data_IF_554634480739
#
_entry.id   IF_554634480739
#
_cell.length_a   1.000
_cell.length_b   1.000
_cell.length_c   1.000
_cell.angle_alpha   90.00
_cell.angle_beta   90.00
_cell.angle_gamma   90.00
#
_symmetry.space_group_name_H-M   'P 1'
#
loop_
_entity.id
_entity.type
_entity.pdbx_description
1 polymer ?
#
# COMPACT_ATOMS: atom_id res chain seq x y z
N UNK A 1 12.66 -2.22 -17.11
CA UNK A 1 12.02 -1.24 -16.34
C UNK A 1 12.76 -0.64 -15.21
N UNK A 2 13.59 -1.49 -14.89
CA UNK A 2 14.58 -0.26 -13.33
C UNK A 2 14.93 0.79 -13.52
N UNK A 3 15.41 0.87 -15.07
CA UNK A 3 16.50 1.87 -15.19
C UNK A 3 15.69 3.08 -15.65
N UNK A 4 14.30 3.08 -15.66
CA UNK A 4 13.22 4.33 -16.01
C UNK A 4 12.75 5.06 -14.57
N UNK A 5 12.53 3.80 -13.74
CA UNK A 5 11.83 4.76 -11.97
C UNK A 5 12.76 4.76 -11.36
N UNK A 6 14.65 4.65 -11.51
CA UNK A 6 15.96 5.61 -10.83
C UNK A 6 15.83 6.38 -11.47
N UNK A 7 14.95 6.82 -12.40
CA UNK A 7 15.54 8.29 -13.42
C UNK A 7 14.40 9.37 -13.16
N UNK A 8 13.24 9.00 -12.85
CA UNK A 8 11.76 9.88 -12.49
C UNK A 8 12.14 10.59 -11.04
N UNK A 9 13.25 9.47 -10.14
CA UNK A 9 13.57 9.65 -8.96
C UNK A 9 14.38 10.99 -8.50
N UNK A 10 15.31 10.70 -9.64
CA UNK A 10 16.31 11.86 -9.63
C UNK A 10 16.30 13.40 -10.02
N UNK A 11 14.77 12.96 -10.94
CA UNK A 11 14.57 14.42 -11.79
C UNK A 11 13.89 15.40 -10.77
N UNK A 12 12.93 15.04 -9.77
CA UNK A 12 12.30 15.93 -8.66
C UNK A 12 13.52 16.75 -7.98
N UNK A 13 14.32 16.76 -7.83
CA UNK A 13 15.06 16.56 -6.73
C UNK A 13 16.15 17.75 -6.54
N UNK A 14 16.67 18.22 -8.26
CA UNK A 14 17.09 18.77 -8.57
C UNK A 14 17.31 20.50 -8.53
N UNK A 15 15.93 21.04 -7.97
CA UNK A 15 15.87 22.79 -8.36
C UNK A 15 15.37 23.59 -6.85
N UNK A 16 16.39 22.02 -6.03
CA UNK A 16 15.81 22.87 -4.41
C UNK A 16 17.49 23.41 -4.00
N UNK A 17 18.73 22.95 -4.99
CA UNK A 17 20.35 22.93 -4.41
C UNK A 17 21.27 23.93 -4.88
N UNK A 18 20.39 25.09 -4.91
CA UNK A 18 21.15 26.18 -5.24
C UNK A 18 21.23 27.66 -4.39
N UNK A 19 20.83 27.73 -2.93
CA UNK A 19 20.92 29.13 -2.41
C UNK A 19 21.14 28.90 -0.87
N UNK A 20 22.75 28.51 -0.56
CA UNK A 20 22.98 28.73 0.90
C UNK A 20 24.12 27.67 1.61
N UNK A 21 25.24 27.97 1.38
CA UNK A 21 26.21 27.36 1.97
C UNK A 21 25.98 27.51 3.52
N UNK A 22 25.40 26.67 3.86
CA UNK A 22 25.30 26.16 5.74
C UNK A 22 24.16 24.96 5.81
N UNK A 23 23.31 25.23 5.19
CA UNK A 23 21.78 24.17 5.00
C UNK A 23 22.13 22.75 4.03
N UNK A 24 23.40 22.47 3.60
CA UNK A 24 23.77 21.82 2.29
C UNK A 24 23.77 20.46 3.55
N UNK A 25 24.85 20.25 4.32
CA UNK A 25 24.72 19.28 5.22
C UNK A 25 23.47 18.73 5.63
N UNK A 26 22.94 19.46 6.23
CA UNK A 26 21.65 18.86 7.04
C UNK A 26 20.70 18.56 5.87
N UNK A 27 20.21 19.15 4.65
CA UNK A 27 19.89 18.62 4.10
C UNK A 27 20.00 17.09 3.26
N UNK A 28 21.41 17.18 3.18
CA UNK A 28 21.59 15.40 2.68
C UNK A 28 21.74 14.40 3.56
N UNK A 29 21.87 15.01 4.92
CA UNK A 29 22.21 14.48 6.19
C UNK A 29 20.25 13.48 6.09
N UNK A 30 19.20 14.23 6.29
CA UNK A 30 18.11 13.93 5.83
C UNK A 30 17.53 13.55 5.25
N UNK A 31 18.42 13.23 3.60
CA UNK A 31 17.85 12.81 2.94
C UNK A 31 18.58 11.56 2.88
N UNK A 32 20.07 11.14 3.41
CA UNK A 32 20.65 9.69 3.53
C UNK A 32 19.45 9.03 4.42
N UNK A 33 19.69 9.96 5.26
CA UNK A 33 18.47 8.97 6.53
C UNK A 33 16.66 8.59 5.87
N UNK A 34 16.79 9.61 5.33
CA UNK A 34 15.02 8.72 4.07
C UNK A 34 15.47 7.53 3.85
N UNK A 35 16.68 7.69 3.04
CA UNK A 35 17.25 6.21 2.29
C UNK A 35 16.94 5.29 2.71
N UNK A 36 18.45 5.65 3.71
CA UNK A 36 17.89 4.39 4.82
C UNK A 36 17.12 3.72 5.66
N UNK A 37 16.34 4.29 6.21
CA UNK A 37 14.73 4.36 6.72
C UNK A 37 13.74 3.64 5.91
N UNK A 38 14.18 3.87 4.40
CA UNK A 38 13.04 3.38 3.19
C UNK A 38 13.46 2.03 2.35
N UNK A 39 14.73 1.54 3.15
CA UNK A 39 15.63 0.21 2.61
C UNK A 39 14.50 -1.24 3.04
N UNK A 40 14.08 -1.00 4.16
CA UNK A 40 12.61 -2.11 4.61
C UNK A 40 11.81 -1.86 3.25
N UNK A 41 11.28 -0.88 3.11
CA UNK A 41 10.03 -1.10 1.76
C UNK A 41 10.35 -1.49 0.89
N UNK A 42 11.41 -0.95 0.34
CA UNK A 42 11.98 -1.74 -1.04
C UNK A 42 12.09 -2.97 -1.01
N UNK A 43 12.56 -3.59 0.12
CA UNK A 43 12.72 -5.15 0.20
C UNK A 43 11.48 -6.03 0.28
N UNK A 44 10.42 -4.99 1.20
CA UNK A 44 9.25 -5.55 1.36
C UNK A 44 8.43 -5.72 -0.08
N UNK A 45 8.69 -4.83 -0.68
CA UNK A 45 7.70 -4.58 -1.77
C UNK A 45 8.51 -5.61 -3.15
N UNK A 46 9.45 -6.56 -3.09
CA UNK A 46 10.22 -7.17 -3.76
C UNK A 46 9.72 -8.87 -3.02
N UNK A 47 9.69 -8.16 -1.61
CA UNK A 47 9.04 -9.88 -0.84
C UNK A 47 7.72 -10.36 -1.63
N UNK A 48 6.63 -9.05 -1.73
CA UNK A 48 5.40 -9.12 -2.27
C UNK A 48 5.79 -9.33 -3.65
N UNK A 49 6.45 -8.79 -4.60
CA UNK A 49 6.52 -9.33 -5.84
C UNK A 49 6.87 -10.37 -6.33
N UNK A 50 8.10 -11.50 -5.53
CA UNK A 50 8.37 -12.65 -5.61
C UNK A 50 6.90 -13.26 -4.85
N UNK A 51 6.26 -13.22 -4.07
CA UNK A 51 5.26 -13.68 -3.48
C UNK A 51 4.42 -13.96 -4.67
N UNK A 52 3.96 -12.67 -5.18
CA UNK A 52 2.95 -13.14 -6.52
C UNK A 52 3.44 -13.82 -7.54
N UNK A 53 4.44 -13.79 -7.80
CA UNK A 53 5.21 -15.07 -9.04
C UNK A 53 5.14 -16.19 -8.81
N UNK A 54 5.17 -16.20 -7.25
CA UNK A 54 5.44 -18.26 -6.83
C UNK A 54 4.07 -18.53 -6.61
N UNK A 55 3.26 -18.06 -5.63
CA UNK A 55 1.80 -17.96 -5.82
C UNK A 55 1.41 -18.32 -6.84
N UNK A 56 1.62 -17.56 -8.34
CA UNK A 56 0.81 -17.55 -9.55
C UNK A 56 1.23 -19.09 -9.76
N UNK A 57 2.39 -18.69 -10.21
CA UNK A 57 3.58 -20.43 -10.55
C UNK A 57 2.75 -21.47 -10.05
N UNK A 58 2.79 -21.27 -8.69
CA UNK A 58 1.56 -22.64 -7.90
C UNK A 58 0.74 -23.14 -8.66
N UNK A 59 -0.31 -21.94 -8.98
CA UNK A 59 -1.51 -22.01 -9.37
C UNK A 59 -2.14 -22.29 -8.46
N UNK A 60 -3.45 -20.82 -8.70
CA UNK A 60 -4.62 -20.37 -7.84
C UNK A 60 -5.46 -20.23 -8.41
N UNK A 61 -6.54 -20.56 -7.99
CA UNK A 61 -8.22 -20.78 -8.34
C UNK A 61 -8.63 -19.40 -7.96
N UNK A 62 -9.83 -19.21 -8.13
CA UNK A 62 -10.68 -17.54 -7.43
C UNK A 62 -11.89 -17.84 -7.25
N UNK A 63 -12.44 -17.68 -6.15
CA UNK A 63 -14.04 -17.85 -6.19
C UNK A 63 -14.68 -16.39 -5.05
N UNK A 64 -16.01 -16.29 -5.55
CA UNK A 64 -16.67 -15.19 -4.70
C UNK A 64 -16.30 -15.30 -3.19
N UNK A 65 -16.17 -14.22 -2.80
CA UNK A 65 -15.91 -14.20 -1.46
C UNK A 65 -17.05 -14.31 -0.53
N UNK A 66 -17.15 -15.29 0.83
CA UNK A 66 -18.55 -15.58 1.43
C UNK A 66 -18.62 -13.94 2.35
N UNK A 67 -19.49 -14.73 3.18
CA UNK A 67 -18.98 -13.73 4.17
C UNK A 67 -18.56 -13.71 5.63
N UNK A 68 -18.31 -15.11 5.67
CA UNK A 68 -16.61 -15.05 6.42
C UNK A 68 -15.47 -14.32 5.93
N UNK A 69 -15.00 -14.86 4.86
CA UNK A 69 -14.22 -13.89 4.11
C UNK A 69 -14.18 -12.73 4.22
N UNK A 70 -15.50 -12.00 3.77
CA UNK A 70 -16.03 -10.47 4.06
C UNK A 70 -15.82 -9.93 5.44
N UNK A 71 -15.84 -10.71 6.58
CA UNK A 71 -15.82 -10.17 8.12
C UNK A 71 -14.26 -10.32 8.26
N UNK A 72 -13.67 -11.33 7.81
CA UNK A 72 -12.25 -11.52 7.91
C UNK A 72 -11.28 -10.24 7.49
N UNK A 73 -11.68 -9.90 5.86
CA UNK A 73 -11.03 -8.50 5.22
C UNK A 73 -11.46 -7.49 6.10
N UNK A 74 -12.29 -7.16 6.45
CA UNK A 74 -13.17 -5.51 7.30
C UNK A 74 -12.03 -6.17 8.58
N UNK A 75 -12.40 -6.91 9.75
CA UNK A 75 -11.81 -6.60 10.87
C UNK A 75 -9.74 -6.36 10.33
N UNK A 76 -9.36 -7.19 9.41
CA UNK A 76 -7.56 -6.76 9.14
C UNK A 76 -7.48 -5.60 8.46
N UNK A 77 -8.66 -5.42 7.74
CA UNK A 77 -8.55 -3.22 7.47
C UNK A 77 -8.27 -2.97 8.46
N UNK A 78 -9.85 -2.99 9.19
CA UNK A 78 -9.69 -2.07 10.61
C UNK A 78 -8.78 -2.05 11.63
N UNK A 79 -8.17 -3.12 11.77
CA UNK A 79 -7.03 -3.58 12.91
C UNK A 79 -5.54 -2.92 11.92
N UNK A 80 -5.32 -3.27 11.11
CA UNK A 80 -3.62 -3.24 10.51
C UNK A 80 -3.66 -2.00 9.28
N UNK A 81 -4.83 -1.62 8.76
CA UNK A 81 -4.29 -0.50 7.73
C UNK A 81 -3.68 0.73 8.19
N UNK A 82 -4.06 1.38 9.46
CA UNK A 82 -3.55 2.54 9.49
C UNK A 82 -2.39 2.27 10.25
N UNK A 83 -1.65 1.21 10.61
CA UNK A 83 -0.12 0.71 10.87
C UNK A 83 0.76 0.66 9.44
N UNK A 84 0.03 -0.47 8.45
CA UNK A 84 0.49 0.05 7.42
C UNK A 84 0.63 1.12 6.48
N UNK A 85 0.29 1.96 7.27
CA UNK A 85 0.28 3.13 6.18
C UNK A 85 1.38 4.23 6.95
N UNK A 86 1.35 4.04 8.42
CA UNK A 86 2.39 4.98 9.17
C UNK A 86 3.69 4.12 8.91
N UNK A 87 3.94 2.59 8.78
CA UNK A 87 5.02 2.49 8.42
C UNK A 87 5.46 2.75 6.81
N UNK A 88 4.99 2.89 6.29
CA UNK A 88 5.09 3.05 4.63
C UNK A 88 5.65 4.40 4.76
N UNK A 89 5.06 5.65 5.88
CA UNK A 89 5.31 6.87 5.73
C UNK A 89 6.10 7.75 6.36
N UNK A 90 6.08 6.51 7.93
CA UNK A 90 6.91 7.32 8.70
C UNK A 90 8.72 7.47 8.12
N UNK A 91 9.13 6.62 7.56
CA UNK A 91 10.58 6.89 7.20
C UNK A 91 10.68 8.46 6.31
N UNK A 92 9.27 8.93 5.75
CA UNK A 92 9.56 10.61 4.92
C UNK A 92 9.29 12.00 6.59
N UNK A 93 8.62 11.26 7.63
CA UNK A 93 8.49 12.26 8.43
C UNK A 93 9.42 12.29 9.39
N UNK A 94 10.46 13.48 8.99
CA UNK A 94 11.51 14.03 9.75
C UNK A 94 11.68 14.93 10.86
N UNK A 95 11.47 14.81 11.74
CA UNK A 95 11.69 15.34 12.85
C UNK A 95 9.99 15.22 13.61
N UNK A 96 9.84 15.58 15.29
CA UNK A 96 8.92 15.58 15.96
C UNK A 96 7.52 15.66 15.22
N UNK A 97 7.41 17.53 14.48
CA UNK A 97 6.14 18.34 13.95
C UNK A 97 6.04 16.90 12.88
N UNK A 98 6.52 17.25 12.40
CA UNK A 98 6.08 15.80 11.08
C UNK A 98 5.87 14.88 11.29
N UNK A 99 6.10 13.97 12.86
CA UNK A 99 5.73 12.63 12.67
C UNK A 99 3.85 12.75 13.56
N UNK A 100 3.97 13.88 14.39
CA UNK A 100 2.98 14.54 15.02
C UNK A 100 1.98 14.89 13.72
N UNK A 101 2.55 15.63 12.88
CA UNK A 101 1.50 15.73 11.62
C UNK A 101 0.99 14.45 10.95
N UNK A 102 1.73 13.06 10.91
CA UNK A 102 1.76 12.06 10.06
C UNK A 102 0.46 11.47 11.46
N UNK A 103 0.70 11.25 12.62
CA UNK A 103 0.00 10.59 13.67
C UNK A 103 -1.39 11.34 13.49
N UNK A 104 -1.65 12.72 13.15
CA UNK A 104 -2.89 13.03 13.48
C UNK A 104 -3.69 12.86 12.15
N UNK A 105 -3.22 12.94 10.84
CA UNK A 105 -3.49 12.52 9.88
C UNK A 105 -3.91 10.93 9.48
N UNK A 106 -3.60 10.08 9.92
CA UNK A 106 -3.15 9.16 10.10
C UNK A 106 -4.08 8.53 11.09
N UNK A 107 -5.31 8.78 11.92
CA UNK A 107 -5.59 8.69 12.66
C UNK A 107 -6.78 6.80 12.44
N UNK A 108 -7.20 7.17 11.27
CA UNK A 108 -7.93 6.58 10.90
C UNK A 108 -8.83 6.49 9.65
N UNK A 109 -9.29 5.23 9.16
CA UNK A 109 -9.94 4.92 8.10
C UNK A 109 -11.29 3.92 7.86
N UNK A 110 -12.47 4.25 6.95
CA UNK A 110 -13.46 3.58 6.57
C UNK A 110 -13.65 3.55 5.25
N UNK A 111 -14.18 1.42 5.52
CA UNK A 111 -13.75 1.22 3.88
C UNK A 111 -15.08 1.18 3.41
N UNK A 112 -14.95 1.14 2.30
CA UNK A 112 -16.38 0.77 1.60
C UNK A 112 -16.22 -0.29 0.35
N UNK A 113 -16.01 -1.49 0.61
CA UNK A 113 -16.08 -2.71 -0.04
C UNK A 113 -16.76 -2.90 -1.68
N UNK A 114 -16.38 -2.70 -2.64
CA UNK A 114 -17.34 -3.10 -4.12
C UNK A 114 -17.01 -4.51 -4.06
N UNK A 115 -15.80 -5.43 -4.45
CA UNK A 115 -15.94 -6.24 -4.55
C UNK A 115 -14.59 -7.06 -3.97
N UNK A 116 -14.50 -8.16 -3.29
CA UNK A 116 -13.86 -9.27 -2.85
C UNK A 116 -13.77 -10.76 -3.45
N UNK A 117 -12.58 -11.04 -3.80
CA UNK A 117 -12.31 -12.22 -4.53
C UNK A 117 -11.17 -13.26 -3.49
N UNK A 118 -11.77 -14.52 -3.11
CA UNK A 118 -11.11 -15.46 -2.61
C UNK A 118 -10.02 -16.02 -3.33
N UNK A 119 -8.40 -16.13 -2.96
CA UNK A 119 -7.47 -16.76 -3.95
C UNK A 119 -6.98 -17.75 -2.64
N UNK A 120 -7.27 -18.92 -3.27
CA UNK A 120 -7.17 -20.41 -3.20
C UNK A 120 -5.92 -21.09 -3.75
N UNK A 121 -5.32 -21.54 -3.06
CA UNK A 121 -4.31 -22.68 -3.90
C UNK A 121 -4.92 -23.58 -4.24
N UNK A 122 -4.42 -24.26 -5.57
CA UNK A 122 -4.95 -24.69 -7.07
C UNK A 122 -5.24 -26.47 -6.05
N UNK A 123 -4.31 -26.56 -5.94
CA UNK A 123 -4.07 -27.94 -5.42
C UNK A 123 -4.28 -28.65 -4.05
N UNK A 124 -4.62 -27.66 -2.87
CA UNK A 124 -5.39 -27.90 -1.64
C UNK A 124 -6.44 -27.38 -1.27
N UNK A 125 -6.98 -26.43 -2.18
CA UNK A 125 -7.97 -25.65 -2.02
C UNK A 125 -8.19 -24.71 -0.39
N UNK A 126 -6.43 -24.64 -0.49
CA UNK A 126 -6.46 -23.54 1.06
C UNK A 126 -6.64 -21.96 0.75
N UNK A 127 -7.11 -21.21 1.36
CA UNK A 127 -7.43 -20.12 1.23
C UNK A 127 -5.75 -19.06 1.48
N UNK A 128 -5.62 -18.25 1.00
CA UNK A 128 -4.17 -17.61 0.83
C UNK A 128 -4.31 -16.49 0.73
N UNK A 129 -5.30 -15.99 0.65
CA UNK A 129 -5.85 -14.27 0.72
C UNK A 129 -6.70 -14.16 -0.23
N UNK A 130 -7.23 -12.58 -0.14
CA UNK A 130 -8.49 -12.06 -0.62
C UNK A 130 -7.54 -10.86 -1.35
N UNK A 131 -8.01 -10.74 -3.04
CA UNK A 131 -8.54 -9.49 -3.76
C UNK A 131 -9.18 -8.58 -3.79
N UNK A 132 -9.03 -7.38 -2.93
CA UNK A 132 -9.98 -6.38 -2.68
C UNK A 132 -10.25 -5.23 -3.62
N UNK A 133 -11.13 -4.79 -4.06
CA UNK A 133 -11.37 -3.39 -4.30
C UNK A 133 -12.24 -2.48 -3.67
N UNK A 134 -12.04 -1.58 -3.27
CA UNK A 134 -12.41 -0.82 -2.25
C UNK A 134 -12.20 0.98 -2.24
N UNK A 135 -13.17 1.81 -1.88
CA UNK A 135 -13.05 3.19 -1.36
C UNK A 135 -12.59 3.03 -0.45
N UNK A 136 -11.71 3.92 0.00
CA UNK A 136 -11.81 4.71 1.57
C UNK A 136 -11.95 6.52 1.78
N UNK A 137 -12.60 6.25 3.05
CA UNK A 137 -12.46 7.53 3.78
C UNK A 137 -11.69 7.79 4.59
N UNK A 138 -10.94 9.53 5.12
CA UNK A 138 -10.29 9.59 6.04
C UNK A 138 -11.38 9.92 7.42
N UNK A 139 -10.70 9.16 8.23
CA UNK A 139 -11.32 9.66 9.79
C UNK A 139 -10.69 9.93 10.92
N UNK A 140 -10.68 10.82 11.32
CA UNK A 140 -9.69 12.00 12.20
C UNK A 140 -10.72 12.65 13.13
N UNK A 141 -10.56 12.47 14.69
CA UNK A 141 -11.04 13.36 15.92
C UNK A 141 -12.60 12.60 15.81
N UNK A 142 -12.39 11.38 15.38
CA UNK A 142 -13.79 10.32 14.96
C UNK A 142 -15.11 11.00 14.04
N UNK A 143 -14.20 11.44 13.45
CA UNK A 143 -15.54 12.55 12.52
C UNK A 143 -14.56 11.94 10.88
N UNK A 144 -15.65 11.86 10.06
CA UNK A 144 -15.13 11.93 8.30
C UNK A 144 -14.35 13.13 8.16
N UNK A 145 -13.56 12.70 7.87
CA UNK A 145 -12.57 14.38 6.80
C UNK A 145 -12.91 14.71 5.39
N UNK A 146 -13.81 15.56 4.89
CA UNK A 146 -13.46 15.84 3.80
C UNK A 146 -12.24 16.33 3.11
N UNK A 147 -11.58 15.34 2.49
CA UNK A 147 -10.55 15.35 1.70
C UNK A 147 -10.77 15.79 0.57
N UNK A 148 -9.44 16.48 -0.11
CA UNK A 148 -10.13 16.74 -2.18
C UNK A 148 -10.34 15.59 -2.58
N UNK A 149 -10.80 15.54 -4.15
CA UNK A 149 -10.93 14.27 -4.47
C UNK A 149 -9.73 13.35 -5.06
N UNK A 150 -8.29 13.90 -5.05
CA UNK A 150 -7.20 13.52 -5.50
C UNK A 150 -6.20 12.54 -4.15
N UNK A 151 -7.62 12.96 -3.28
CA UNK A 151 -6.78 12.39 -2.08
C UNK A 151 -7.11 11.85 -1.44
N UNK A 152 -8.72 11.28 -2.08
CA UNK A 152 -9.60 10.12 -1.78
C UNK A 152 -9.21 8.70 -2.22
N UNK A 153 -8.99 7.79 -1.64
CA UNK A 153 -8.58 6.55 -2.32
C UNK A 153 -10.39 5.85 -2.69
N UNK A 154 -10.19 5.71 -3.84
CA UNK A 154 -11.45 5.35 -4.93
C UNK A 154 -11.16 4.32 -5.89
N UNK A 155 -11.79 3.29 -5.65
CA UNK A 155 -11.29 1.92 -6.64
C UNK A 155 -10.76 1.33 -6.11
N UNK A 156 -9.59 1.62 -5.26
CA UNK A 156 -8.34 1.00 -5.01
C UNK A 156 -7.85 -0.55 -4.80
N UNK A 157 -7.22 -0.75 -5.08
CA UNK A 157 -6.74 -2.26 -5.21
C UNK A 157 -5.74 -2.64 -3.83
N UNK A 158 -6.22 -4.07 -2.60
CA UNK A 158 -5.22 -4.22 -2.28
C UNK A 158 -5.51 -5.92 -2.46
N UNK A 159 -4.42 -6.24 -2.03
CA UNK A 159 -4.49 -8.12 -1.50
C UNK A 159 -4.04 -8.21 0.08
N UNK A 160 -4.85 -8.69 0.53
CA UNK A 160 -4.64 -9.55 1.76
C UNK A 160 -4.62 -10.61 2.05
N UNK A 161 -3.58 -11.08 2.45
CA UNK A 161 -2.92 -12.36 2.57
C UNK A 161 -3.15 -12.71 3.82
N UNK A 162 -3.62 -13.87 3.67
CA UNK A 162 -4.29 -14.55 5.00
C UNK A 162 -3.33 -14.95 6.38
N UNK A 163 -1.57 -14.92 5.95
CA UNK A 163 -0.99 -15.28 7.14
C UNK A 163 0.35 -14.07 7.54
N UNK A 164 -0.11 -13.01 6.76
CA UNK A 164 0.41 -12.10 6.60
C UNK A 164 0.07 -10.57 6.95
N UNK A 165 0.60 -9.99 7.20
CA UNK A 165 0.00 -8.37 7.85
C UNK A 165 0.04 -7.47 6.57
N UNK A 166 -1.07 -6.79 6.79
CA UNK A 166 -1.37 -5.91 5.80
C UNK A 166 -0.47 -5.22 5.03
N UNK A 167 0.06 -5.27 4.44
CA UNK A 167 1.01 -4.28 3.24
C UNK A 167 0.33 -3.71 2.07
N UNK A 168 0.44 -2.32 2.58
CA UNK A 168 0.32 -1.27 0.90
C UNK A 168 1.06 -1.55 0.02
N UNK A 169 2.44 -2.47 -0.16
CA UNK A 169 3.10 -2.36 -1.54
C UNK A 169 2.38 -3.33 -2.47
N UNK A 170 1.00 -4.60 -1.74
CA UNK A 170 0.34 -4.86 -2.56
C UNK A 170 -0.63 -4.07 -3.72
N UNK A 171 -0.81 -2.93 -3.11
CA UNK A 171 -2.26 -1.65 -4.04
C UNK A 171 -1.57 -1.71 -5.43
N UNK A 172 -0.85 -1.85 -5.82
CA UNK A 172 0.06 -1.74 -7.20
C UNK A 172 -0.92 -2.46 -8.64
N UNK A 173 -0.88 -2.13 -9.61
CA UNK A 173 -1.75 -2.43 -10.48
C UNK A 173 -1.14 -3.42 -11.17
N UNK A 174 0.09 -3.42 -10.97
CA UNK A 174 0.76 -4.66 -11.72
C UNK A 174 0.75 -5.96 -10.96
N UNK A 175 0.72 -5.64 -9.34
CA UNK A 175 0.77 -6.80 -8.56
C UNK A 175 -0.85 -7.18 -8.26
N UNK A 176 -1.65 -6.28 -8.51
CA UNK A 176 -3.23 -6.47 -8.47
C UNK A 176 -3.18 -7.44 -10.20
N UNK A 177 -2.73 -7.23 -11.03
CA UNK A 177 -3.26 -8.40 -12.29
C UNK A 177 -2.59 -9.24 -12.23
N UNK A 178 -1.11 -9.01 -11.51
CA UNK A 178 -0.74 -11.00 -11.65
C UNK A 178 -1.38 -12.07 -10.86
N UNK A 179 -1.37 -11.08 -9.65
CA UNK A 179 -1.75 -12.21 -8.15
C UNK A 179 -3.56 -12.11 -8.46
N UNK A 180 -4.13 -11.32 -8.81
CA UNK A 180 -5.44 -10.75 -9.00
C UNK A 180 -6.34 -11.79 -10.16
N UNK A 181 -5.83 -11.51 -11.22
CA UNK A 181 -5.46 -11.45 -12.88
C UNK A 181 -6.31 -10.29 -13.51
N UNK A 182 -5.70 -10.45 -14.31
CA UNK A 182 -6.76 -9.20 -15.29
C UNK A 182 -8.32 -8.84 -15.17
N UNK A 183 -8.70 -9.78 -15.14
CA UNK A 183 -10.77 -9.83 -15.15
C UNK A 183 -10.65 -9.04 -14.39
N UNK A 184 -10.11 -9.34 -13.09
CA UNK A 184 -10.76 -8.53 -11.78
C UNK A 184 -10.39 -7.25 -12.10
N UNK A 185 -8.80 -6.89 -12.05
CA UNK A 185 -8.55 -5.62 -12.01
C UNK A 185 -9.68 -5.15 -13.60
N UNK A 186 -9.86 -5.44 -14.79
CA UNK A 186 -10.51 -4.52 -15.22
C UNK A 186 -11.86 -4.37 -15.14
N UNK A 187 -12.28 -5.02 -14.40
CA UNK A 187 -13.56 -5.10 -14.38
C UNK A 187 -14.06 -3.91 -12.85
N UNK A 188 -13.15 -3.64 -12.22
CA UNK A 188 -13.24 -3.07 -10.93
C UNK A 188 -12.41 -1.68 -10.98
N UNK A 189 -11.79 -1.35 -12.00
CA UNK A 189 -10.86 -0.39 -12.54
C UNK A 189 -11.69 1.06 -12.74
N UNK A 190 -12.94 0.30 -13.32
CA UNK A 190 -13.98 1.70 -13.93
C UNK A 190 -14.99 2.25 -13.01
#
# INVERSE_FOLDING_TARGET
>A
MQRKMLALLLLSSSTLLLSGCNSTFEAWDKFTTILENTAPYIKESQEWEAYSIKTTQQGVIYSVANASDRQFVSKKMDAEYVDAIARLSSPFAIGEDAKEDLARENQGYRFKYHDIMTVKDKKTSTTLGYCVNYDSDRVIDGKLREVSEEDKIRKSFIYIAKDQPVSIATVSADFTKLMCGEKFYNKNKM
#
